data_IF_468573632882
#
_entry.id   IF_468573632882
#
_cell.length_a   1.000
_cell.length_b   1.000
_cell.length_c   1.000
_cell.angle_alpha   90.00
_cell.angle_beta   90.00
_cell.angle_gamma   90.00
#
_symmetry.space_group_name_H-M   'P 1'
#
loop_
_entity.id
_entity.type
_entity.pdbx_description
1 polymer ?
#
# COMPACT_ATOMS: atom_id res chain seq x y z
N UNK A 1 -13.71 15.96 3.20
CA UNK A 1 -14.43 15.48 3.06
C UNK A 1 -13.42 14.38 1.97
N UNK A 2 -14.10 12.92 2.34
CA UNK A 2 -13.70 11.19 1.59
C UNK A 2 -14.34 11.54 -0.10
N UNK A 3 -13.18 11.57 -0.85
CA UNK A 3 -13.67 11.58 -2.27
C UNK A 3 -14.62 10.30 -2.15
N UNK A 4 -15.61 10.09 -3.48
CA UNK A 4 -16.28 8.98 -3.71
C UNK A 4 -15.47 8.48 -4.59
N UNK A 5 -15.85 6.86 -5.09
CA UNK A 5 -15.22 6.04 -5.77
C UNK A 5 -14.98 6.21 -7.40
N UNK A 6 -15.93 6.91 -7.91
CA UNK A 6 -15.69 7.62 -9.44
C UNK A 6 -14.34 9.10 -9.03
N UNK A 7 -14.08 9.78 -8.10
CA UNK A 7 -13.60 10.78 -7.87
C UNK A 7 -12.03 10.15 -7.60
N UNK A 8 -11.85 9.25 -6.99
CA UNK A 8 -10.24 8.53 -6.81
C UNK A 8 -9.76 7.71 -7.62
N UNK A 9 -11.12 6.98 -8.59
CA UNK A 9 -10.75 5.98 -10.19
C UNK A 9 -9.99 7.24 -11.00
N UNK A 10 -10.64 8.32 -10.85
CA UNK A 10 -10.30 9.05 -12.21
C UNK A 10 -9.11 9.83 -11.37
N UNK A 11 -8.53 10.29 -10.11
CA UNK A 11 -7.46 10.88 -9.99
C UNK A 11 -6.68 9.83 -10.43
N UNK A 12 -6.47 8.37 -9.78
CA UNK A 12 -5.19 7.49 -10.10
C UNK A 12 -5.24 7.21 -11.46
N UNK A 13 -5.99 7.18 -12.25
CA UNK A 13 -6.25 6.85 -13.35
C UNK A 13 -5.15 8.66 -14.43
N UNK A 14 -5.58 9.75 -13.75
CA UNK A 14 -5.19 11.07 -14.16
C UNK A 14 -3.19 10.88 -13.94
N UNK A 15 -3.07 10.44 -12.11
CA UNK A 15 -1.63 10.27 -12.14
C UNK A 15 -0.85 8.89 -12.80
N UNK A 16 -1.56 8.07 -13.40
CA UNK A 16 -0.96 7.11 -14.01
C UNK A 16 -0.12 7.65 -15.13
N UNK A 17 -1.61 8.46 -15.48
CA UNK A 17 -1.51 9.15 -17.29
C UNK A 17 -0.31 10.46 -17.12
N UNK A 18 -0.13 11.03 -15.94
CA UNK A 18 0.88 11.90 -15.75
C UNK A 18 2.42 11.55 -15.45
N UNK A 19 2.68 9.95 -14.94
CA UNK A 19 3.34 8.97 -14.77
C UNK A 19 4.43 8.74 -16.15
N UNK A 20 2.92 8.24 -17.02
CA UNK A 20 3.55 7.93 -18.50
C UNK A 20 3.91 9.02 -19.22
N UNK A 21 3.66 9.62 -19.34
CA UNK A 21 3.46 10.93 -19.90
C UNK A 21 4.89 12.09 -19.72
N UNK A 22 5.61 11.57 -18.03
CA UNK A 22 6.44 12.54 -17.48
C UNK A 22 5.89 13.62 -16.95
N UNK A 23 5.27 13.57 -16.98
CA UNK A 23 4.15 15.21 -16.52
C UNK A 23 3.86 14.97 -15.44
N UNK A 24 4.67 14.98 -14.19
CA UNK A 24 4.74 15.09 -12.94
C UNK A 24 5.09 15.67 -12.19
N UNK A 25 4.08 17.10 -11.71
CA UNK A 25 4.77 18.42 -11.48
C UNK A 25 4.71 17.67 -9.95
N UNK A 26 5.80 18.01 -9.43
CA UNK A 26 5.65 18.72 -7.81
C UNK A 26 5.80 17.37 -7.26
N UNK A 27 5.81 16.04 -8.00
CA UNK A 27 5.78 14.61 -7.68
C UNK A 27 4.11 14.05 -7.36
N UNK A 28 3.40 14.71 -7.83
CA UNK A 28 2.03 14.80 -7.13
C UNK A 28 1.50 13.77 -7.50
N UNK A 29 1.44 12.82 -8.78
CA UNK A 29 1.26 11.38 -9.14
C UNK A 29 1.92 10.14 -8.62
N UNK A 30 3.65 10.74 -8.68
CA UNK A 30 4.13 9.60 -8.00
C UNK A 30 3.64 9.23 -6.29
N UNK A 31 3.36 10.55 -5.66
CA UNK A 31 2.58 10.33 -4.85
C UNK A 31 1.73 9.63 -4.09
N UNK A 32 0.49 10.52 -4.85
CA UNK A 32 -1.00 9.71 -4.59
C UNK A 32 -0.97 8.39 -5.49
N UNK A 33 -0.09 7.74 -6.30
CA UNK A 33 0.20 6.17 -6.86
C UNK A 33 1.09 5.61 -5.39
N UNK A 34 1.79 6.34 -5.10
CA UNK A 34 2.31 5.79 -3.77
C UNK A 34 1.44 5.31 -2.53
N UNK A 35 1.07 6.38 -2.05
CA UNK A 35 0.28 6.47 -0.69
C UNK A 35 -0.98 5.34 -1.61
N UNK A 36 -1.97 5.39 -2.33
CA UNK A 36 -3.18 4.73 -2.59
C UNK A 36 -2.46 3.04 -2.59
N UNK A 37 -1.67 2.79 -3.26
CA UNK A 37 -1.13 1.05 -2.96
C UNK A 37 -0.86 1.14 -1.61
N UNK A 38 -0.21 1.78 -0.78
CA UNK A 38 0.05 1.39 0.78
C UNK A 38 -1.26 1.77 1.35
N UNK A 39 -2.42 2.48 1.40
CA UNK A 39 -3.60 2.22 1.70
C UNK A 39 -4.04 1.26 1.52
N UNK A 40 -4.07 0.46 0.68
CA UNK A 40 -4.76 -0.84 -0.23
C UNK A 40 -4.45 -1.98 0.82
N UNK A 41 -2.78 -1.90 1.42
CA UNK A 41 -2.33 -2.74 2.44
C UNK A 41 -3.23 -2.79 3.14
N UNK A 42 -3.38 -1.26 4.37
CA UNK A 42 -3.38 -1.22 5.45
C UNK A 42 -5.14 -0.97 5.56
N UNK A 43 -6.02 -1.31 4.95
CA UNK A 43 -7.33 -1.26 4.77
C UNK A 43 -7.58 -3.23 4.49
N UNK A 44 -6.74 -3.82 4.06
CA UNK A 44 -6.57 -5.43 3.91
C UNK A 44 -5.91 -6.07 5.81
N UNK A 45 -4.92 -5.23 5.92
CA UNK A 45 -4.58 -5.58 7.44
C UNK A 45 -5.66 -4.86 8.71
N UNK A 46 -6.69 -4.07 8.62
CA UNK A 46 -7.43 -3.51 9.22
C UNK A 46 -8.63 -4.69 9.00
N UNK A 47 -9.43 -5.24 8.07
CA UNK A 47 -10.21 -6.23 7.90
C UNK A 47 -9.66 -7.31 8.39
N UNK A 48 -8.31 -8.09 8.55
CA UNK A 48 -8.42 -9.60 8.77
C UNK A 48 -8.04 -8.83 10.89
N UNK A 49 -7.52 -7.73 10.55
CA UNK A 49 -7.34 -7.21 12.20
C UNK A 49 -9.05 -7.09 12.87
N UNK A 50 -9.91 -6.79 12.62
CA UNK A 50 -11.33 -7.05 12.69
C UNK A 50 -12.18 -8.19 12.95
N UNK A 51 -11.73 -9.25 12.02
CA UNK A 51 -11.87 -10.28 11.76
C UNK A 51 -11.42 -11.24 13.12
N UNK A 52 -10.33 -11.33 13.43
CA UNK A 52 -9.40 -11.92 14.53
C UNK A 52 -9.77 -11.05 15.89
N UNK A 53 -10.17 -9.79 15.85
CA UNK A 53 -10.54 -9.17 16.86
C UNK A 53 -11.86 -9.68 17.68
N UNK A 54 -12.75 -9.82 16.37
CA UNK A 54 -14.34 -10.79 16.90
C UNK A 54 -14.45 -11.75 16.85
N UNK A 55 -13.74 -12.80 16.16
CA UNK A 55 -14.00 -14.77 16.08
C UNK A 55 -12.45 -14.62 16.85
N UNK A 56 -11.91 -14.26 17.16
CA UNK A 56 -10.71 -14.91 18.12
C UNK A 56 -9.64 -15.41 17.03
N UNK A 57 -8.66 -16.31 16.94
CA UNK A 57 -7.85 -17.44 16.69
C UNK A 57 -7.90 -18.11 15.39
N UNK A 58 -8.47 -17.94 14.33
CA UNK A 58 -8.73 -18.79 13.30
C UNK A 58 -7.56 -19.23 12.78
N UNK A 59 -6.49 -19.99 12.64
CA UNK A 59 -5.19 -20.13 12.30
C UNK A 59 -5.03 -19.87 10.68
N UNK A 60 -5.76 -19.98 9.96
CA UNK A 60 -5.98 -18.80 8.96
C UNK A 60 -5.84 -17.66 8.99
N UNK A 61 -6.82 -17.34 9.49
CA UNK A 61 -7.00 -15.26 9.76
C UNK A 61 -5.61 -14.97 10.51
N UNK A 62 -5.24 -15.98 11.39
CA UNK A 62 -4.02 -15.04 12.17
C UNK A 62 -2.73 -14.87 10.75
N UNK A 63 -3.00 -16.48 10.02
CA UNK A 63 -1.66 -16.34 9.21
C UNK A 63 -1.74 -15.44 8.23
N UNK A 64 -2.86 -15.05 7.67
CA UNK A 64 -3.01 -14.24 6.77
C UNK A 64 -2.61 -12.26 7.01
N UNK A 65 -3.15 -12.27 8.33
CA UNK A 65 -2.86 -10.85 8.91
C UNK A 65 -1.17 -11.23 9.17
N UNK A 66 -0.60 -12.06 9.22
CA UNK A 66 1.03 -11.99 9.80
C UNK A 66 1.56 -11.64 8.14
N UNK A 67 1.28 -12.48 6.90
CA UNK A 67 1.65 -12.34 5.57
C UNK A 67 1.44 -10.88 5.15
N UNK A 68 0.34 -9.94 5.52
CA UNK A 68 -0.18 -8.42 5.47
C UNK A 68 0.70 -7.58 6.26
N UNK A 69 1.26 -8.05 7.12
CA UNK A 69 2.48 -7.68 8.11
C UNK A 69 3.44 -7.61 7.47
N UNK A 70 3.79 -8.82 7.01
CA UNK A 70 5.64 -8.93 6.23
C UNK A 70 5.53 -8.27 5.13
N UNK A 71 4.53 -8.20 4.21
CA UNK A 71 4.31 -7.48 2.85
C UNK A 71 4.68 -6.02 3.13
N UNK A 72 3.73 -5.08 4.40
CA UNK A 72 3.62 -4.05 4.86
C UNK A 72 5.65 -3.61 4.75
N UNK A 73 5.94 -4.13 6.09
CA UNK A 73 7.17 -4.23 6.76
C UNK A 73 8.12 -4.27 5.62
N UNK A 74 8.20 -5.36 4.32
CA UNK A 74 8.73 -5.02 3.32
C UNK A 74 8.91 -3.77 2.25
N UNK A 75 7.66 -3.52 2.11
CA UNK A 75 7.51 -2.56 1.05
C UNK A 75 8.09 -0.75 2.34
N UNK A 76 8.36 -0.93 3.29
CA UNK A 76 8.62 -0.21 4.37
C UNK A 76 10.34 -0.54 4.09
N UNK A 77 11.51 -1.42 4.12
CA UNK A 77 12.28 -1.67 3.89
C UNK A 77 13.19 -1.42 2.62
N UNK A 78 12.56 -1.20 1.90
CA UNK A 78 12.75 -1.06 0.37
C UNK A 78 11.84 0.25 0.24
N UNK A 79 11.70 0.62 0.97
CA UNK A 79 11.51 2.52 1.32
C UNK A 79 12.52 3.34 1.43
N UNK A 80 13.48 2.34 2.70
CA UNK A 80 14.37 3.45 3.56
C UNK A 80 15.72 2.73 3.10
N UNK A 81 15.95 1.58 1.77
CA UNK A 81 17.15 1.43 1.02
C UNK A 81 17.47 0.27 2.01
N UNK A 82 17.16 -0.27 2.74
CA UNK A 82 17.56 -0.89 3.45
C UNK A 82 18.32 -2.64 2.94
N UNK A 83 17.68 -2.35 1.55
CA UNK A 83 18.41 -3.77 0.48
C UNK A 83 19.54 -3.32 -0.20
N UNK A 84 19.68 -2.10 -0.32
CA UNK A 84 20.96 -2.21 -1.25
C UNK A 84 22.05 -2.33 -0.60
N UNK A 85 22.37 -2.39 0.66
CA UNK A 85 23.18 -2.40 1.61
C UNK A 85 24.25 -3.84 1.84
N UNK A 86 22.90 -5.30 1.75
CA UNK A 86 22.84 -6.50 1.23
C UNK A 86 23.12 -7.51 0.09
N UNK A 87 23.64 -6.78 -0.87
CA UNK A 87 23.99 -6.94 -2.09
C UNK A 87 26.05 -6.72 -2.70
N UNK A 88 25.96 -6.07 -1.64
CA UNK A 88 28.02 -5.88 -1.69
C UNK A 88 28.46 -7.18 -1.68
N UNK A 89 28.59 -8.29 -2.39
CA UNK A 89 29.62 -8.93 -2.63
C UNK A 89 29.58 -9.02 -3.96
#
# INVERSE_FOLDING_TARGET
>A
MKPTTEQLSNALQTAERMREQGEDPDFLAKTLLYLHRRDETLEKVLEHLELFLRFGLPVEEHMKLVRLIEEAKAQQRMERGEDADKLGL
#
